data_IF_522277557643
#
_entry.id   IF_522277557643
#
_cell.length_a   1.000
_cell.length_b   1.000
_cell.length_c   1.000
_cell.angle_alpha   90.00
_cell.angle_beta   90.00
_cell.angle_gamma   90.00
#
_symmetry.space_group_name_H-M   'P 1'
#
loop_
_entity.id
_entity.type
_entity.pdbx_description
1 polymer ?
#
# COMPACT_ATOMS: atom_id res chain seq x y z
N UNK A 1 6.54 1.87 -43.63
CA UNK A 1 5.37 1.34 -43.05
C UNK A 1 6.36 0.78 -41.94
N UNK A 2 6.43 1.69 -40.63
CA UNK A 2 7.06 0.91 -39.35
C UNK A 2 6.43 0.01 -38.52
N UNK A 3 7.25 -0.66 -38.62
CA UNK A 3 6.31 -1.93 -37.28
C UNK A 3 6.27 -0.77 -35.75
N UNK A 4 5.29 -1.06 -35.52
CA UNK A 4 4.53 -0.54 -33.89
C UNK A 4 5.88 -1.68 -32.80
N UNK A 5 6.38 0.06 -32.56
CA UNK A 5 7.48 -0.21 -31.23
C UNK A 5 6.14 -0.66 -30.31
N UNK A 6 6.59 -2.47 -29.99
CA UNK A 6 5.99 -3.09 -28.88
C UNK A 6 5.56 -2.26 -27.43
N UNK A 7 3.53 -2.35 -27.55
CA UNK A 7 3.62 -1.96 -25.91
C UNK A 7 3.91 -3.11 -25.20
N UNK A 8 5.30 -2.98 -24.30
CA UNK A 8 5.23 -3.84 -23.37
C UNK A 8 3.94 -3.98 -22.76
N UNK A 9 3.27 -5.23 -22.46
CA UNK A 9 2.11 -5.47 -21.87
C UNK A 9 2.28 -4.69 -19.95
N UNK A 10 1.64 -3.94 -20.20
CA UNK A 10 1.44 -3.55 -18.03
C UNK A 10 0.74 -4.80 -17.02
N UNK A 11 0.90 -5.82 -18.31
CA UNK A 11 0.10 -6.75 -17.57
C UNK A 11 1.53 -8.05 -16.79
N UNK A 12 2.84 -7.53 -17.32
CA UNK A 12 3.55 -8.23 -16.65
C UNK A 12 4.65 -7.41 -15.57
N UNK A 13 4.38 -6.22 -15.54
CA UNK A 13 4.81 -5.47 -14.00
C UNK A 13 4.05 -5.35 -12.88
N UNK A 14 2.73 -5.35 -13.29
CA UNK A 14 1.37 -5.93 -12.33
C UNK A 14 1.69 -7.30 -11.93
N UNK A 15 2.11 -8.19 -12.42
CA UNK A 15 2.23 -9.96 -11.93
C UNK A 15 3.61 -10.22 -10.99
N UNK A 16 4.35 -8.93 -11.54
CA UNK A 16 5.95 -8.94 -10.55
C UNK A 16 5.32 -8.17 -9.17
N UNK A 17 4.63 -7.69 -9.17
CA UNK A 17 3.96 -6.49 -8.50
C UNK A 17 3.07 -7.70 -7.36
N UNK A 18 2.38 -8.82 -7.65
CA UNK A 18 0.97 -9.28 -7.39
C UNK A 18 1.99 -10.41 -6.21
N UNK A 19 2.88 -11.01 -7.30
CA UNK A 19 3.84 -12.15 -6.14
C UNK A 19 4.87 -12.21 -5.79
N UNK A 20 5.92 -10.55 -5.37
CA UNK A 20 6.55 -10.70 -4.75
C UNK A 20 6.67 -10.08 -3.59
N UNK A 21 6.63 -10.69 -2.57
CA UNK A 21 7.43 -10.02 -1.41
C UNK A 21 6.69 -9.57 0.06
N UNK A 22 6.09 -11.06 0.83
CA UNK A 22 5.24 -10.84 2.51
C UNK A 22 6.54 -9.61 3.04
N UNK A 23 6.73 -8.52 2.73
CA UNK A 23 7.63 -7.84 3.78
C UNK A 23 7.01 -7.66 5.55
N UNK A 24 7.72 -8.38 6.03
CA UNK A 24 6.79 -8.17 7.64
C UNK A 24 7.29 -7.21 8.51
N UNK A 25 7.54 -5.78 7.40
CA UNK A 25 7.61 -4.91 8.44
C UNK A 25 5.78 -4.11 8.15
N UNK A 26 5.61 -3.68 9.47
CA UNK A 26 4.61 -2.96 9.94
C UNK A 26 4.11 -1.57 9.31
N UNK A 27 3.92 -1.78 7.70
CA UNK A 27 4.11 -0.25 6.74
C UNK A 27 2.65 -0.91 6.00
N UNK A 28 2.80 0.46 5.54
CA UNK A 28 0.86 0.21 4.79
C UNK A 28 1.39 0.35 2.95
N UNK A 29 1.07 -0.80 2.40
CA UNK A 29 1.72 -1.11 1.57
C UNK A 29 1.17 0.31 0.35
N UNK A 30 -0.07 0.79 0.20
CA UNK A 30 -0.47 1.62 -0.57
C UNK A 30 -0.20 3.06 -0.35
N UNK A 31 0.33 3.83 0.97
CA UNK A 31 0.13 4.76 1.72
C UNK A 31 1.81 4.82 1.72
N UNK A 32 2.59 4.09 2.50
CA UNK A 32 4.16 4.00 2.95
C UNK A 32 3.57 4.56 4.64
N UNK A 33 2.84 4.15 5.35
CA UNK A 33 2.61 4.80 6.46
C UNK A 33 3.42 3.85 7.70
N UNK A 34 4.69 4.53 8.41
CA UNK A 34 4.97 3.64 8.88
C UNK A 34 5.21 4.05 10.51
N UNK A 35 5.36 3.14 11.83
CA UNK A 35 5.56 3.39 12.90
C UNK A 35 6.16 4.70 12.89
N UNK A 36 5.59 5.51 13.87
CA UNK A 36 6.00 6.78 14.95
C UNK A 36 6.19 6.69 15.85
N UNK A 37 7.38 7.44 16.37
CA UNK A 37 7.72 7.27 17.94
C UNK A 37 7.38 8.66 18.38
N UNK A 38 7.24 8.21 19.72
CA UNK A 38 6.54 9.12 20.44
C UNK A 38 6.87 8.98 22.20
N UNK A 39 6.23 10.13 23.29
CA UNK A 39 6.18 9.64 24.24
C UNK A 39 4.67 9.14 24.84
N UNK A 40 4.79 8.51 26.08
CA UNK A 40 3.62 8.67 27.08
C UNK A 40 3.86 9.82 28.35
N UNK A 41 2.94 10.50 28.10
CA UNK A 41 3.26 11.61 29.33
C UNK A 41 1.88 11.62 30.44
N UNK A 42 2.37 11.64 31.54
CA UNK A 42 1.33 11.25 32.89
C UNK A 42 1.24 12.64 33.00
N UNK A 43 0.18 12.59 33.85
CA UNK A 43 -0.50 13.98 34.69
C UNK A 43 0.73 14.47 35.43
N UNK A 44 1.89 13.95 35.75
CA UNK A 44 3.00 14.53 36.43
C UNK A 44 3.85 14.77 35.66
N UNK A 45 3.86 14.63 34.50
CA UNK A 45 4.42 15.46 33.45
C UNK A 45 5.90 13.76 33.06
N UNK A 46 5.78 12.80 34.19
CA UNK A 46 6.67 11.55 33.28
C UNK A 46 7.09 10.84 31.92
N UNK A 47 7.83 11.72 31.28
CA UNK A 47 7.63 10.97 29.82
C UNK A 47 8.32 9.91 29.55
N UNK A 48 7.57 8.47 28.79
CA UNK A 48 8.19 7.06 28.77
C UNK A 48 7.95 6.99 27.31
N UNK A 49 9.13 6.63 26.77
CA UNK A 49 9.19 6.71 25.42
C UNK A 49 8.31 5.31 24.80
N UNK A 50 7.18 5.46 23.75
CA UNK A 50 6.21 4.48 22.78
C UNK A 50 6.51 4.73 21.64
N UNK A 51 5.87 3.66 20.98
CA UNK A 51 5.44 3.33 19.47
C UNK A 51 4.37 3.36 19.26
N UNK A 52 3.94 4.47 18.36
CA UNK A 52 2.96 4.62 17.76
C UNK A 52 2.57 3.44 16.18
N UNK A 53 1.97 2.43 16.61
CA UNK A 53 1.36 1.21 15.22
C UNK A 53 1.03 1.82 14.62
N UNK A 54 0.43 2.03 13.08
CA UNK A 54 -0.37 2.42 12.41
C UNK A 54 -1.03 1.07 12.68
N UNK A 55 -3.21 1.56 12.90
CA UNK A 55 -4.05 0.68 12.14
C UNK A 55 -4.07 -0.41 10.65
N UNK A 56 -3.42 -1.62 10.66
CA UNK A 56 -3.06 -2.52 9.24
C UNK A 56 -3.86 -3.04 9.27
N UNK A 57 -5.07 -3.42 8.52
CA UNK A 57 -5.57 -4.71 8.28
C UNK A 57 -5.23 -5.38 6.74
N UNK A 58 -5.49 -6.70 6.74
CA UNK A 58 -4.73 -7.58 5.79
C UNK A 58 -6.58 -7.89 5.32
N UNK A 59 -6.65 -7.37 4.31
CA UNK A 59 -8.02 -7.74 3.24
C UNK A 59 -7.58 -7.95 2.02
N UNK A 60 -8.49 -8.42 1.16
CA UNK A 60 -8.68 -8.96 -0.59
C UNK A 60 -9.32 -7.88 -0.64
N UNK A 61 -9.28 -7.63 -2.05
CA UNK A 61 -9.59 -6.47 -3.16
C UNK A 61 -9.66 -7.05 -4.44
N UNK A 62 -10.97 -7.00 -4.90
CA UNK A 62 -10.93 -7.30 -6.68
C UNK A 62 -10.96 -6.26 -7.41
N UNK A 63 -9.73 -6.77 -8.39
CA UNK A 63 -9.09 -5.97 -9.32
C UNK A 63 -10.00 -6.43 -10.52
N UNK A 64 -10.82 -5.30 -10.80
CA UNK A 64 -11.73 -5.29 -12.25
C UNK A 64 -11.01 -5.41 -13.26
N UNK A 65 -9.90 -5.07 -13.59
CA UNK A 65 -9.27 -4.98 -15.14
C UNK A 65 -8.23 -6.54 -15.46
N UNK A 66 -8.04 -7.05 -14.47
CA UNK A 66 -7.31 -8.08 -14.43
C UNK A 66 -8.39 -9.32 -13.87
N UNK A 67 -9.67 -9.19 -12.98
CA UNK A 67 -10.37 -10.16 -12.22
C UNK A 67 -9.70 -10.96 -11.54
N UNK A 68 -8.82 -10.51 -10.70
CA UNK A 68 -7.76 -11.07 -9.94
C UNK A 68 -8.20 -10.59 -8.47
N UNK A 69 -8.42 -11.76 -7.36
CA UNK A 69 -8.12 -11.23 -5.94
C UNK A 69 -6.71 -10.70 -5.62
N UNK A 70 -6.42 -9.56 -5.23
CA UNK A 70 -5.26 -9.29 -4.56
C UNK A 70 -5.59 -8.71 -2.77
N UNK A 71 -4.68 -9.64 -2.36
CA UNK A 71 -4.26 -9.31 -0.53
C UNK A 71 -3.24 -8.22 -0.24
N UNK A 72 -3.81 -7.64 0.24
CA UNK A 72 -3.04 -5.90 0.80
C UNK A 72 -3.22 -6.13 2.25
N UNK A 73 -1.94 -5.93 2.68
CA UNK A 73 -2.11 -5.12 3.84
C UNK A 73 -2.03 -3.49 3.71
N UNK A 74 -3.02 -2.94 4.56
CA UNK A 74 -3.76 -1.70 4.38
C UNK A 74 -4.29 -1.21 5.41
N UNK A 75 -3.48 0.36 5.48
CA UNK A 75 -4.35 1.09 6.54
C UNK A 75 -5.63 1.40 6.67
N UNK A 76 -6.46 2.26 7.42
CA UNK A 76 -7.77 2.39 7.57
C UNK A 76 -7.85 3.72 6.44
N UNK A 77 -6.87 4.82 6.23
CA UNK A 77 -6.93 5.61 5.58
C UNK A 77 -6.93 4.71 4.44
N UNK A 78 -5.96 3.99 3.78
CA UNK A 78 -5.64 3.31 2.38
C UNK A 78 -7.12 2.80 2.51
N UNK A 79 -8.12 2.07 2.88
CA UNK A 79 -9.05 1.71 2.46
C UNK A 79 -10.54 2.46 2.32
N UNK A 80 -10.46 3.89 3.22
CA UNK A 80 -11.29 5.35 2.83
C UNK A 80 -10.89 5.48 1.08
N UNK A 81 -10.03 5.49 1.31
CA UNK A 81 -8.90 6.36 -0.32
C UNK A 81 -9.19 5.44 -1.73
N UNK A 82 -9.06 3.81 -1.53
CA UNK A 82 -9.79 2.70 -2.57
C UNK A 82 -11.23 3.06 -2.28
N UNK A 83 -11.89 3.31 -1.64
CA UNK A 83 -13.58 3.31 -1.57
C UNK A 83 -13.76 4.63 -2.66
N UNK A 84 -13.18 5.36 -2.25
CA UNK A 84 -13.46 6.83 -2.56
C UNK A 84 -13.18 7.07 -4.54
N UNK A 85 -11.99 6.52 -4.65
CA UNK A 85 -11.04 6.61 -5.82
C UNK A 85 -10.76 5.45 -7.22
N UNK A 86 -11.52 4.11 -6.70
CA UNK A 86 -11.19 2.91 -6.98
C UNK A 86 -9.61 2.33 -7.04
N UNK A 87 -9.90 0.77 -6.97
CA UNK A 87 -8.55 0.03 -6.44
C UNK A 87 -7.28 0.47 -7.36
N UNK A 88 -7.96 0.67 -8.98
CA UNK A 88 -6.94 0.99 -9.84
C UNK A 88 -6.44 2.28 -9.80
N UNK A 89 -6.92 3.03 -9.65
CA UNK A 89 -6.13 4.56 -9.47
C UNK A 89 -5.62 4.66 -8.49
N UNK A 90 -6.01 4.20 -6.68
CA UNK A 90 -4.97 4.35 -6.36
C UNK A 90 -3.82 3.46 -6.35
N UNK A 91 -3.33 2.50 -6.91
CA UNK A 91 -2.50 1.34 -7.67
C UNK A 91 -1.77 2.35 -8.15
N UNK A 92 -1.44 2.69 -9.54
CA UNK A 92 -1.31 3.75 -10.19
C UNK A 92 -0.72 5.12 -9.20
N UNK A 93 -1.34 5.69 -8.61
CA UNK A 93 -1.17 7.38 -7.90
C UNK A 93 0.17 6.57 -6.47
N UNK A 94 -0.04 5.08 -5.99
CA UNK A 94 0.98 4.46 -5.05
C UNK A 94 2.20 4.00 -6.02
N UNK A 95 2.10 4.08 -7.27
CA UNK A 95 3.41 3.37 -8.40
C UNK A 95 4.59 4.96 -8.21
N UNK A 96 3.18 5.82 -8.63
CA UNK A 96 3.95 7.42 -9.05
C UNK A 96 4.36 7.77 -7.45
N UNK A 97 4.35 7.24 -6.30
CA UNK A 97 4.63 7.96 -5.54
C UNK A 97 5.52 7.09 -4.95
N UNK A 98 6.53 6.10 -5.29
CA UNK A 98 6.97 5.46 -5.28
C UNK A 98 6.78 4.87 -3.55
N UNK A 99 5.39 4.72 -3.01
CA UNK A 99 5.53 3.81 -1.68
C UNK A 99 4.85 2.51 -2.00
N UNK A 100 4.57 1.83 -3.48
CA UNK A 100 4.64 0.45 -3.55
C UNK A 100 5.91 -0.55 -3.24
N UNK A 101 6.27 -0.43 -1.78
CA UNK A 101 7.33 -1.22 -0.98
C UNK A 101 7.73 -2.63 -1.72
N UNK A 102 8.30 -2.68 -2.82
CA UNK A 102 8.51 -3.58 -3.22
C UNK A 102 9.29 -4.98 -2.06
#
# INVERSE_FOLDING_TARGET
MQPLRGQVSLSEEFKAILFKKYIMSKVCQITGKRTRVGNNVSHANNKVKRKFYPNLQKKKFFLETEGVWVELRVCTKAMRTINKKGLHATLVQAARKGTLTT
#
